data_IF_279434865200
#
_entry.id   IF_279434865200
#
_cell.length_a   1.000
_cell.length_b   1.000
_cell.length_c   1.000
_cell.angle_alpha   90.00
_cell.angle_beta   90.00
_cell.angle_gamma   90.00
#
_symmetry.space_group_name_H-M   'P 1'
#
loop_
_entity.id
_entity.type
_entity.pdbx_description
1 polymer ?
#
# COMPACT_ATOMS: atom_id res chain seq x y z
N UNK A 1 16.89 27.96 7.27
CA UNK A 1 17.82 26.70 7.51
C UNK A 1 17.01 25.46 6.45
N UNK A 2 17.86 25.08 6.10
CA UNK A 2 17.50 23.84 4.50
C UNK A 2 18.72 23.19 5.53
N UNK A 3 17.95 22.00 5.30
CA UNK A 3 18.54 20.65 5.65
C UNK A 3 18.92 19.81 4.38
N UNK A 4 20.02 19.89 4.65
CA UNK A 4 20.85 18.83 3.41
C UNK A 4 21.38 17.54 3.66
N UNK A 5 21.02 16.46 3.02
CA UNK A 5 21.14 15.13 3.33
C UNK A 5 22.54 14.68 2.98
N UNK A 6 23.16 14.00 3.59
CA UNK A 6 24.35 13.19 3.33
C UNK A 6 24.55 12.73 1.56
N UNK A 7 25.80 12.76 0.97
CA UNK A 7 25.91 11.92 0.14
C UNK A 7 25.56 10.42 -0.47
N UNK A 8 24.86 9.93 -1.16
CA UNK A 8 24.43 8.67 -1.21
C UNK A 8 23.20 8.35 -0.04
N UNK A 9 22.53 9.57 0.58
CA UNK A 9 21.25 8.98 0.75
C UNK A 9 20.31 8.96 -0.31
N UNK A 10 19.53 7.54 0.09
CA UNK A 10 18.30 7.43 -0.46
C UNK A 10 16.92 7.99 -0.57
N UNK A 11 16.53 8.68 -1.31
CA UNK A 11 14.90 9.25 -1.20
C UNK A 11 14.29 8.10 -2.05
N UNK A 12 12.77 7.91 -1.37
CA UNK A 12 11.89 6.65 -1.84
C UNK A 12 10.70 6.76 -1.22
N UNK A 13 9.21 6.36 -1.58
CA UNK A 13 8.20 6.57 -1.23
C UNK A 13 7.92 4.72 -1.25
N UNK A 14 6.73 4.38 -0.43
CA UNK A 14 6.38 3.01 -0.37
C UNK A 14 4.65 3.18 -0.38
N UNK A 15 3.86 2.12 -0.93
CA UNK A 15 2.55 1.76 -0.65
C UNK A 15 2.52 0.43 -0.31
N UNK A 16 1.45 -0.13 -0.32
CA UNK A 16 0.99 -1.62 0.04
C UNK A 16 0.02 -1.84 -1.07
N UNK A 17 -0.25 -3.06 -1.52
CA UNK A 17 -1.31 -2.96 -2.88
C UNK A 17 -2.54 -3.26 -2.34
N UNK A 18 -3.25 -3.60 -1.03
CA UNK A 18 -4.63 -3.44 -0.53
C UNK A 18 -4.62 -2.07 -0.20
N UNK A 19 -3.76 -0.81 0.09
CA UNK A 19 -4.05 0.59 0.28
C UNK A 19 -4.44 0.80 -0.77
N UNK A 20 -4.00 0.60 -2.13
CA UNK A 20 -3.96 1.81 -2.94
C UNK A 20 -4.70 0.91 -4.38
N UNK A 21 -4.18 -0.31 -4.99
CA UNK A 21 -4.63 -0.88 -5.77
C UNK A 21 -5.91 -1.33 -6.54
N UNK A 22 -6.90 -1.09 -5.22
CA UNK A 22 -8.61 -1.80 -5.62
C UNK A 22 -8.39 -2.72 -6.21
N UNK A 23 -9.53 -2.42 -7.43
CA UNK A 23 -9.63 -3.92 -7.74
C UNK A 23 -9.90 -4.96 -7.60
N UNK A 24 -10.40 -5.34 -6.32
CA UNK A 24 -10.33 -6.61 -5.24
C UNK A 24 -10.97 -7.18 -5.92
N UNK A 25 -11.86 -7.78 -6.65
CA UNK A 25 -12.54 -8.83 -7.33
C UNK A 25 -11.99 -9.00 -9.05
N UNK A 26 -11.25 -8.31 -9.15
CA UNK A 26 -10.84 -8.44 -10.33
C UNK A 26 -9.82 -9.30 -11.45
N UNK A 27 -9.74 -9.74 -12.84
CA UNK A 27 -8.61 -9.80 -12.93
C UNK A 27 -8.14 -11.79 -12.60
N UNK A 28 -9.06 -12.17 -11.46
CA UNK A 28 -8.27 -13.56 -10.81
C UNK A 28 -7.80 -12.98 -9.61
N UNK A 29 -8.15 -11.95 -9.31
CA UNK A 29 -6.99 -11.76 -7.86
C UNK A 29 -8.18 -12.59 -6.71
N UNK A 30 -7.32 -13.49 -6.09
CA UNK A 30 -7.85 -13.98 -4.94
C UNK A 30 -8.11 -13.43 -3.36
N UNK A 31 -8.42 -13.84 -2.70
CA UNK A 31 -9.54 -13.06 -1.40
C UNK A 31 -8.36 -12.91 -0.26
N UNK A 32 -7.68 -11.89 0.12
CA UNK A 32 -6.77 -11.57 1.22
C UNK A 32 -7.89 -11.77 2.12
N UNK A 33 -6.79 -12.09 3.72
CA UNK A 33 -7.47 -11.83 4.95
C UNK A 33 -8.01 -10.05 4.97
N UNK A 34 -7.81 -9.14 4.72
CA UNK A 34 -8.11 -7.60 4.94
C UNK A 34 -9.33 -7.91 3.47
N UNK A 35 -9.57 -8.20 2.65
CA UNK A 35 -11.12 -8.15 2.06
C UNK A 35 -12.01 -8.85 2.84
N UNK A 36 -12.22 -9.79 3.64
CA UNK A 36 -12.81 -10.49 4.56
C UNK A 36 -12.77 -9.52 5.38
N UNK A 37 -11.66 -8.96 6.11
CA UNK A 37 -11.63 -8.21 7.39
C UNK A 37 -12.82 -6.46 7.40
N UNK A 38 -12.15 -5.97 6.48
CA UNK A 38 -12.72 -4.79 5.33
C UNK A 38 -14.59 -5.04 5.15
N UNK A 39 -14.55 -5.82 4.94
CA UNK A 39 -16.26 -6.49 4.46
C UNK A 39 -17.15 -6.94 5.85
N UNK A 40 -17.01 -6.77 7.04
CA UNK A 40 -17.39 -6.92 8.19
C UNK A 40 -18.30 -5.84 8.89
N UNK A 41 -18.99 -5.63 9.12
CA UNK A 41 -19.51 -4.04 9.49
C UNK A 41 -19.65 -4.22 10.79
N UNK A 42 -19.02 -3.06 11.45
CA UNK A 42 -18.53 -2.91 12.66
C UNK A 42 -19.98 -2.83 13.77
#
# INVERSE_FOLDING_TARGET
MSAQFPQGFYWGTATASFQIEGATQEDGRGESIWDRFAATPG
#
